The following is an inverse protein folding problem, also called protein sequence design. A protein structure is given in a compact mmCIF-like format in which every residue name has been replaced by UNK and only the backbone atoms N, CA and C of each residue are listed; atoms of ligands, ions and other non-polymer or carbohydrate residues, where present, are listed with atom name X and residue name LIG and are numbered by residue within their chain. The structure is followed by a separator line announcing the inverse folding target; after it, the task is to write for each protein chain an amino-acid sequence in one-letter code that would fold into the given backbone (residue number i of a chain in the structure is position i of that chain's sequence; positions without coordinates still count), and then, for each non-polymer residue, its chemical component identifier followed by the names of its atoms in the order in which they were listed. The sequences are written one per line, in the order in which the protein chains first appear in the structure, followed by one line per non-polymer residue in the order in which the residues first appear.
data_IF_115324303235
#
_entry.id   IF_115324303235
#
_cell.length_a   1.000
_cell.length_b   1.000
_cell.length_c   1.000
_cell.angle_alpha   90.00
_cell.angle_beta   90.00
_cell.angle_gamma   90.00
#
_symmetry.space_group_name_H-M   'P 1'
#
loop_
_entity.id
_entity.type
_entity.pdbx_description
1 polymer ?
#
# COMPACT_ATOMS: atom_id res chain seq x y z
N UNK A 1 -5.81 3.41 22.81
CA UNK A 1 -6.18 4.68 22.95
C UNK A 1 -7.41 4.86 23.49
N UNK A 2 -8.29 5.55 24.25
CA UNK A 2 -9.42 5.61 24.68
C UNK A 2 -10.39 6.80 23.71
N UNK A 3 -11.50 6.31 22.91
CA UNK A 3 -12.08 7.87 22.39
C UNK A 3 -13.59 8.03 23.03
N UNK A 4 -13.85 9.16 22.41
CA UNK A 4 -15.66 9.24 22.67
C UNK A 4 -16.07 9.87 21.62
N UNK A 5 -17.13 9.06 21.31
CA UNK A 5 -17.91 8.77 20.30
C UNK A 5 -19.61 8.89 20.53
N UNK A 6 -20.05 9.47 19.11
CA UNK A 6 -22.20 9.42 20.14
C UNK A 6 -22.32 8.52 18.56
N UNK A 7 -23.79 8.00 18.81
CA UNK A 7 -24.28 7.40 17.68
C UNK A 7 -25.43 7.75 17.60
N UNK A 8 -25.77 8.29 15.95
CA UNK A 8 -27.14 9.39 16.14
C UNK A 8 -28.07 9.22 14.45
N UNK A 9 -28.75 8.77 14.76
CA UNK A 9 -29.37 8.16 13.50
C UNK A 9 -30.42 9.37 13.26
N UNK A 10 -30.10 9.41 12.29
CA UNK A 10 -31.47 10.68 11.84
C UNK A 10 -32.75 9.97 10.79
N UNK A 11 -33.45 10.04 11.13
CA UNK A 11 -34.58 9.64 10.31
C UNK A 11 -35.85 10.80 9.19
N UNK A 12 -35.61 10.89 8.39
CA UNK A 12 -36.78 11.72 7.24
C UNK A 12 -37.76 11.29 6.84
N UNK A 13 -38.82 12.24 6.44
CA UNK A 13 -40.18 11.86 5.59
C UNK A 13 -40.85 12.95 5.19
N UNK A 14 -41.46 12.75 3.78
CA UNK A 14 -41.90 13.82 3.56
C UNK A 14 -43.43 14.04 4.26
N UNK A 15 -44.22 13.31 5.03
CA UNK A 15 -45.07 13.99 6.01
C UNK A 15 -44.91 13.06 7.28
N UNK A 16 -45.54 13.40 8.28
CA UNK A 16 -45.69 13.07 9.83
C UNK A 16 -46.10 11.47 10.04
N UNK A 17 -46.88 11.26 8.87
CA UNK A 17 -47.34 10.08 8.99
C UNK A 17 -46.16 8.93 8.70
N UNK A 18 -45.69 9.29 7.25
CA UNK A 18 -43.87 8.65 6.92
C UNK A 18 -43.62 8.68 8.33
N UNK A 19 -43.05 9.92 8.21
CA UNK A 19 -41.92 9.79 9.39
C UNK A 19 -42.26 8.78 10.55
N UNK A 20 -43.67 8.97 11.16
CA UNK A 20 -43.83 7.41 12.05
C UNK A 20 -43.88 6.35 12.27
N UNK A 21 -44.11 6.33 10.61
CA UNK A 21 -43.88 4.84 10.15
C UNK A 21 -42.31 4.13 10.00
N UNK A 22 -41.90 5.28 9.59
CA UNK A 22 -39.88 5.10 9.39
C UNK A 22 -39.63 4.37 10.99
N UNK A 23 -40.12 5.33 12.19
CA UNK A 23 -39.26 5.44 13.18
C UNK A 23 -39.68 4.42 13.61
N UNK A 24 -40.91 3.63 13.96
CA UNK A 24 -41.60 2.85 14.56
C UNK A 24 -40.86 1.61 13.82
N UNK A 25 -41.13 2.17 12.81
CA UNK A 25 -40.26 0.19 11.82
C UNK A 25 -38.32 -0.01 12.02
N UNK A 26 -38.15 1.41 12.25
CA UNK A 26 -36.95 1.56 12.71
C UNK A 26 -36.21 0.84 13.92
N UNK A 27 -37.24 1.50 14.95
CA UNK A 27 -37.05 1.18 16.62
C UNK A 27 -37.57 0.03 16.90
N UNK A 28 -38.61 -1.02 16.39
CA UNK A 28 -38.58 -2.24 16.19
C UNK A 28 -37.56 -3.67 15.82
N UNK A 29 -36.71 -2.80 14.50
CA UNK A 29 -36.13 -3.81 13.96
C UNK A 29 -34.68 -3.47 14.74
N UNK A 30 -34.49 -3.08 15.49
CA UNK A 30 -32.86 -2.82 16.45
C UNK A 30 -33.47 -3.37 17.68
N UNK A 31 -34.50 -2.83 18.43
CA UNK A 31 -35.02 -3.54 19.01
C UNK A 31 -35.04 -5.40 19.21
N UNK A 32 -35.65 -5.39 18.20
CA UNK A 32 -35.35 -7.23 17.68
C UNK A 32 -34.09 -7.72 17.23
N UNK A 33 -32.61 -7.04 17.53
CA UNK A 33 -31.48 -7.12 17.29
C UNK A 33 -30.45 -7.03 18.69
N UNK A 34 -31.64 -6.63 19.80
CA UNK A 34 -30.76 -6.09 21.34
C UNK A 34 -30.36 -5.07 21.06
N UNK A 35 -30.63 -3.91 20.12
CA UNK A 35 -30.06 -2.16 20.42
C UNK A 35 -31.48 -1.23 20.55
N UNK A 36 -31.47 -1.05 21.59
CA UNK A 36 -32.51 0.16 22.11
C UNK A 36 -31.65 0.99 21.48
N UNK A 37 -33.29 1.54 21.41
CA UNK A 37 -33.20 3.24 20.91
C UNK A 37 -33.73 3.85 21.61
N UNK A 38 -32.82 5.39 22.11
CA UNK A 38 -33.19 6.23 22.30
C UNK A 38 -33.87 7.66 21.72
N UNK A 39 -35.16 8.09 22.19
CA UNK A 39 -35.87 9.30 21.59
C UNK A 39 -34.76 10.80 22.13
N UNK A 40 -34.24 11.24 22.01
CA UNK A 40 -33.82 12.94 22.00
C UNK A 40 -34.81 13.71 21.90
N UNK A 41 -35.56 13.93 23.12
CA UNK A 41 -36.78 14.40 22.89
C UNK A 41 -36.88 15.89 22.77
N UNK A 42 -35.39 16.52 23.78
CA UNK A 42 -35.23 18.07 23.88
C UNK A 42 -33.82 17.99 23.51
N UNK A 43 -32.90 17.25 22.99
CA UNK A 43 -32.20 17.28 22.35
C UNK A 43 -31.53 17.30 21.04
N UNK A 44 -32.71 16.65 20.40
CA UNK A 44 -32.97 16.48 19.07
C UNK A 44 -32.29 17.30 18.23
N UNK A 45 -32.28 18.94 17.86
CA UNK A 45 -31.63 19.88 17.41
C UNK A 45 -30.50 20.12 17.44
N UNK A 46 -30.02 19.83 18.84
CA UNK A 46 -28.76 19.95 19.00
C UNK A 46 -27.51 18.63 18.48
N UNK A 47 -28.44 17.45 18.61
CA UNK A 47 -27.86 16.44 18.41
C UNK A 47 -27.58 16.35 16.42
N UNK A 48 -28.97 16.46 16.23
CA UNK A 48 -28.84 17.00 14.70
C UNK A 48 -27.85 18.09 13.77
N UNK A 49 -27.30 18.50 14.51
CA UNK A 49 -26.34 19.57 14.55
C UNK A 49 -25.35 19.59 14.94
N UNK A 50 -24.49 18.30 15.65
CA UNK A 50 -23.55 17.54 15.67
C UNK A 50 -23.25 16.84 14.77
N UNK A 51 -23.93 16.41 13.81
CA UNK A 51 -24.11 15.76 12.61
C UNK A 51 -23.50 16.23 11.46
N UNK A 52 -23.20 17.96 11.41
CA UNK A 52 -23.30 19.03 10.87
C UNK A 52 -21.68 19.27 10.51
N UNK A 53 -21.08 18.96 9.08
CA UNK A 53 -19.60 18.72 9.16
C UNK A 53 -19.28 20.43 9.40
N UNK A 54 -18.08 20.71 10.08
CA UNK A 54 -17.32 21.87 10.56
C UNK A 54 -18.30 23.07 11.79
N UNK A 55 -19.16 22.56 12.08
CA UNK A 55 -20.58 22.53 13.33
C UNK A 55 -19.54 22.42 14.82
N UNK A 56 -19.37 23.67 15.52
CA UNK A 56 -18.67 23.70 16.69
C UNK A 56 -19.78 23.74 17.82
N UNK A 57 -20.06 22.75 18.23
CA UNK A 57 -21.30 22.36 19.67
C UNK A 57 -21.01 23.48 20.83
N UNK A 58 -22.04 24.55 20.69
CA UNK A 58 -21.67 25.25 21.70
C UNK A 58 -22.33 25.22 23.31
N UNK A 59 -22.80 23.64 23.25
CA UNK A 59 -23.73 23.10 24.13
C UNK A 59 -23.47 21.69 24.06
N UNK A 60 -22.72 21.41 25.74
CA UNK A 60 -22.56 19.71 26.11
C UNK A 60 -23.63 18.96 25.55
N UNK A 61 -23.66 18.09 24.92
CA UNK A 61 -24.33 16.77 24.73
C UNK A 61 -23.77 15.39 25.45
N UNK A 62 -22.73 16.11 26.57
CA UNK A 62 -21.94 14.88 27.20
C UNK A 62 -22.79 13.91 27.79
N UNK A 63 -24.43 14.36 28.12
CA UNK A 63 -25.26 12.98 28.33
C UNK A 63 -25.64 11.86 27.26
N UNK A 64 -25.06 11.95 26.07
CA UNK A 64 -25.27 10.86 24.78
C UNK A 64 -23.54 10.62 24.24
N UNK A 65 -23.03 10.94 25.67
CA UNK A 65 -21.37 10.56 25.08
C UNK A 65 -20.77 9.09 25.53
N UNK A 66 -20.35 8.15 24.12
CA UNK A 66 -19.82 7.16 24.88
C UNK A 66 -18.15 7.07 24.92
N UNK A 67 -18.04 6.44 26.31
CA UNK A 67 -16.44 6.37 25.94
C UNK A 67 -15.99 4.74 26.06
N UNK A 68 -14.95 4.42 24.90
CA UNK A 68 -14.46 3.12 24.85
C UNK A 68 -13.12 3.29 24.79
N UNK A 69 -12.79 1.72 24.38
CA UNK A 69 -11.38 1.55 23.99
C UNK A 69 -11.17 1.85 22.49
N UNK A 70 -10.41 1.84 21.69
CA UNK A 70 -10.84 1.93 20.17
C UNK A 70 -10.60 0.79 19.31
N UNK A 71 -10.47 -0.52 19.92
CA UNK A 71 -10.73 -1.60 20.02
C UNK A 71 -12.40 -1.68 19.73
N UNK A 72 -12.93 -1.79 21.17
CA UNK A 72 -14.42 -1.92 21.09
C UNK A 72 -14.78 -1.10 20.03
N UNK A 73 -14.60 0.10 20.12
CA UNK A 73 -15.44 1.17 18.79
C UNK A 73 -15.24 0.56 17.89
N UNK A 74 -13.91 0.10 17.62
CA UNK A 74 -13.82 -1.00 16.04
C UNK A 74 -15.22 -1.87 15.19
N UNK A 75 -14.75 -2.84 16.77
CA UNK A 75 -15.98 -4.03 16.17
C UNK A 75 -17.91 -3.28 16.47
N UNK A 76 -17.92 -2.05 16.33
CA UNK A 76 -19.02 -1.41 16.61
C UNK A 76 -19.60 -1.75 15.17
N UNK A 77 -18.39 -1.29 14.35
CA UNK A 77 -18.86 -1.10 12.46
C UNK A 77 -20.03 -0.52 11.54
N UNK A 78 -20.69 0.47 12.36
CA UNK A 78 -21.92 0.66 11.81
C UNK A 78 -21.82 1.10 10.49
N UNK A 79 -20.64 1.06 9.68
CA UNK A 79 -20.53 1.28 8.45
C UNK A 79 -20.31 0.00 7.46
N UNK A 80 -20.62 -1.07 7.86
CA UNK A 80 -20.54 -2.21 7.22
C UNK A 80 -21.41 -2.50 6.19
N UNK A 81 -21.93 -2.50 5.23
CA UNK A 81 -22.94 -3.30 4.27
C UNK A 81 -22.64 -4.56 4.34
N UNK A 82 -23.41 -5.59 4.04
CA UNK A 82 -23.63 -7.01 3.69
C UNK A 82 -23.24 -6.99 2.59
N UNK A 83 -23.05 -5.93 1.59
CA UNK A 83 -22.98 -6.38 0.02
C UNK A 83 -20.66 -5.51 0.18
N UNK A 84 -20.70 -6.61 0.05
CA UNK A 84 -18.90 -6.54 -0.35
C UNK A 84 -19.01 -6.76 -2.01
N UNK A 85 -17.62 -5.93 -2.09
CA UNK A 85 -17.49 -5.81 -3.70
C UNK A 85 -18.27 -5.27 -4.56
N UNK A 86 -17.83 -5.35 -5.68
CA UNK A 86 -18.21 -4.60 -6.81
C UNK A 86 -19.42 -5.44 -7.88
N UNK A 87 -20.15 -4.79 -8.77
CA UNK A 87 -21.22 -5.90 -9.48
C UNK A 87 -21.11 -6.19 -10.48
N UNK A 88 -19.07 -6.22 -11.00
CA UNK A 88 -18.31 -6.72 -11.89
C UNK A 88 -17.21 -7.03 -11.74
N UNK A 89 -16.57 -8.22 -12.06
CA UNK A 89 -15.28 -8.53 -11.91
C UNK A 89 -15.42 -9.89 -11.66
N UNK A 90 -13.87 -10.58 -11.07
CA UNK A 90 -13.40 -11.46 -10.95
C UNK A 90 -14.67 -12.14 -9.53
N UNK A 91 -14.78 -13.16 -9.34
CA UNK A 91 -15.55 -13.96 -8.51
C UNK A 91 -15.06 -13.87 -7.25
N UNK A 92 -14.90 -13.60 -6.20
CA UNK A 92 -13.94 -13.71 -5.03
C UNK A 92 -14.58 -14.96 -4.13
N UNK A 93 -15.55 -15.27 -4.03
CA UNK A 93 -16.37 -15.91 -2.53
C UNK A 93 -17.56 -15.43 -2.72
N UNK A 94 -18.85 -15.67 -1.47
CA UNK A 94 -19.84 -15.58 -0.94
C UNK A 94 -19.48 -14.67 0.75
N UNK A 95 -20.52 -13.71 0.57
CA UNK A 95 -20.62 -13.45 2.09
C UNK A 95 -21.78 -14.06 2.58
N UNK A 96 -21.10 -15.28 3.80
CA UNK A 96 -22.04 -16.12 4.52
C UNK A 96 -21.87 -15.24 5.81
N UNK A 97 -23.19 -15.56 6.57
CA UNK A 97 -23.75 -14.44 7.55
C UNK A 97 -23.15 -15.43 8.64
N UNK A 98 -23.36 -17.11 8.38
CA UNK A 98 -23.75 -18.03 9.40
C UNK A 98 -22.19 -18.90 8.73
N UNK A 99 -21.59 -18.85 9.76
CA UNK A 99 -20.61 -19.70 9.46
C UNK A 99 -20.30 -20.76 10.59
N UNK A 100 -21.73 -21.30 11.55
CA UNK A 100 -22.50 -22.76 12.16
C UNK A 100 -22.09 -24.25 11.22
N UNK A 101 -21.46 -24.57 12.09
CA UNK A 101 -20.85 -25.99 11.70
C UNK A 101 -22.50 -26.92 11.15
N UNK A 102 -23.39 -26.51 10.94
CA UNK A 102 -24.58 -26.83 10.85
C UNK A 102 -25.60 -26.30 9.69
N UNK A 103 -24.80 -25.51 8.78
CA UNK A 103 -25.67 -25.30 7.67
C UNK A 103 -27.07 -26.15 7.34
N UNK A 104 -28.18 -25.87 7.21
CA UNK A 104 -29.56 -25.85 6.42
C UNK A 104 -29.38 -25.56 4.77
N UNK A 105 -29.73 -26.48 3.69
CA UNK A 105 -29.83 -26.45 2.64
C UNK A 105 -30.55 -25.11 2.20
N UNK A 106 -31.30 -24.76 2.69
CA UNK A 106 -31.87 -23.33 2.73
C UNK A 106 -31.19 -22.08 3.17
N UNK A 107 -29.90 -22.36 4.04
CA UNK A 107 -29.23 -21.18 4.65
C UNK A 107 -27.84 -21.19 3.42
N UNK A 108 -27.76 -21.96 2.80
CA UNK A 108 -26.71 -22.80 2.15
C UNK A 108 -27.52 -21.68 0.79
N UNK A 109 -28.38 -22.06 -0.12
CA UNK A 109 -28.97 -21.67 -1.04
C UNK A 109 -29.18 -20.09 -0.54
N UNK A 110 -29.79 -19.47 0.37
CA UNK A 110 -29.72 -18.05 0.60
C UNK A 110 -28.71 -17.06 0.60
N UNK A 111 -27.45 -18.20 1.34
CA UNK A 111 -26.19 -17.26 0.93
C UNK A 111 -25.63 -17.58 -0.62
N UNK A 112 -26.30 -18.15 -1.16
CA UNK A 112 -25.60 -18.26 -2.66
C UNK A 112 -26.75 -16.99 -3.58
N UNK A 113 -26.91 -15.57 -2.34
CA UNK A 113 -27.40 -14.73 -3.47
C UNK A 113 -26.51 -13.62 -2.95
N UNK A 114 -25.42 -13.58 -2.04
CA UNK A 114 -24.46 -13.10 -1.38
C UNK A 114 -22.90 -13.05 -1.97
N UNK A 115 -22.58 -12.98 -3.57
CA UNK A 115 -21.88 -13.82 -4.42
C UNK A 115 -20.79 -12.30 -4.20
N UNK A 116 -19.51 -12.15 -4.54
CA UNK A 116 -18.54 -10.95 -3.99
C UNK A 116 -18.13 -11.14 -5.26
N UNK A 117 -18.11 -9.98 -5.93
CA UNK A 117 -17.33 -9.92 -7.70
C UNK A 117 -16.12 -8.51 -6.95
N UNK A 118 -14.76 -9.01 -7.33
CA UNK A 118 -14.25 -7.53 -7.22
C UNK A 118 -13.42 -7.39 -8.95
N UNK A 119 -13.52 -6.04 -9.11
CA UNK A 119 -12.74 -5.74 -10.34
C UNK A 119 -11.70 -3.99 -10.09
N UNK A 120 -10.25 -4.64 -9.59
CA UNK A 120 -9.59 -3.68 -9.23
C UNK A 120 -9.17 -2.34 -10.13
N UNK A 121 -9.93 -1.94 -11.35
CA UNK A 121 -9.68 -1.00 -12.73
C UNK A 121 -11.22 -0.09 -12.01
N UNK A 122 -12.44 -0.34 -11.45
CA UNK A 122 -13.37 0.48 -11.84
C UNK A 122 -13.16 1.84 -11.41
N UNK A 123 -12.18 1.87 -10.56
CA UNK A 123 -12.06 3.65 -9.71
C UNK A 123 -11.61 4.43 -11.22
N UNK A 124 -10.93 4.18 -12.04
CA UNK A 124 -10.37 5.01 -12.81
C UNK A 124 -11.59 5.15 -14.34
N UNK A 125 -12.28 4.17 -14.02
CA UNK A 125 -13.92 4.31 -15.33
C UNK A 125 -14.29 5.12 -15.01
N UNK A 126 -15.00 5.91 -16.23
CA UNK A 126 -16.29 6.81 -16.19
C UNK A 126 -17.59 5.85 -16.57
N UNK A 127 -18.95 6.51 -15.95
CA UNK A 127 -19.77 6.27 -16.14
C UNK A 127 -20.18 4.65 -15.96
N UNK A 128 -19.58 4.03 -15.12
CA UNK A 128 -19.87 2.24 -14.76
C UNK A 128 -20.81 2.13 -13.73
N UNK A 129 -21.92 1.94 -14.28
CA UNK A 129 -23.26 1.46 -12.86
C UNK A 129 -22.35 0.47 -12.07
N UNK A 130 -22.44 0.92 -10.53
CA UNK A 130 -21.95 0.13 -9.51
C UNK A 130 -20.80 0.81 -8.83
N UNK A 131 -20.08 1.92 -9.41
CA UNK A 131 -18.80 2.28 -9.17
C UNK A 131 -19.03 3.08 -7.82
N UNK A 132 -18.44 2.63 -6.89
CA UNK A 132 -18.44 3.05 -5.33
C UNK A 132 -17.69 4.01 -4.82
N UNK A 133 -16.38 3.71 -5.35
CA UNK A 133 -15.46 4.73 -4.77
C UNK A 133 -14.60 5.66 -6.04
N UNK A 134 -14.04 6.56 -6.20
CA UNK A 134 -13.08 6.90 -7.13
C UNK A 134 -11.43 6.84 -6.92
N UNK A 135 -11.30 5.77 -5.49
CA UNK A 135 -10.00 5.81 -5.43
C UNK A 135 -9.25 4.49 -5.90
N UNK A 136 -8.18 4.68 -6.78
CA UNK A 136 -7.85 3.34 -7.85
C UNK A 136 -7.02 2.36 -6.53
N UNK A 137 -6.24 3.12 -5.22
CA UNK A 137 -5.77 2.05 -4.77
C UNK A 137 -6.77 0.87 -3.52
N UNK A 138 -6.06 -0.17 -3.36
CA UNK A 138 -6.32 -1.27 -2.53
C UNK A 138 -5.62 -1.28 -1.54
N UNK A 139 -5.91 -1.66 -0.01
CA UNK A 139 -5.37 -1.40 1.28
C UNK A 139 -5.72 -3.26 1.54
N UNK A 140 -5.05 -4.35 1.50
CA UNK A 140 -5.12 -5.61 2.20
C UNK A 140 -4.82 -5.51 3.69
N UNK A 141 -5.77 -5.38 4.64
CA UNK A 141 -4.87 -5.76 5.44
C UNK A 141 -6.05 -6.70 6.83
N UNK A 142 -5.34 -7.18 7.94
CA UNK A 142 -5.63 -8.57 8.63
C UNK A 142 -4.65 -9.07 9.07
N UNK A 143 -4.99 -9.93 10.40
CA UNK A 143 -4.20 -10.68 11.10
C UNK A 143 -2.91 -11.37 10.28
N UNK A 144 -2.07 -11.76 11.01
CA UNK A 144 -1.14 -12.97 10.60
C UNK A 144 -1.87 -14.11 10.78
N UNK A 145 -2.16 -15.71 9.15
CA UNK A 145 -2.74 -16.49 9.30
C UNK A 145 -4.04 -16.02 8.75
N UNK A 146 -4.52 -14.80 8.64
CA UNK A 146 -5.94 -15.08 8.53
C UNK A 146 -5.99 -14.70 6.98
N UNK A 147 -4.98 -15.31 6.07
CA UNK A 147 -5.64 -15.02 4.74
C UNK A 147 -4.98 -14.35 3.79
N UNK A 148 -4.23 -13.18 3.86
CA UNK A 148 -4.03 -11.86 3.40
C UNK A 148 -3.15 -12.13 2.61
N UNK A 149 -2.26 -12.94 2.33
CA UNK A 149 -1.17 -13.55 1.45
C UNK A 149 -2.17 -14.10 0.29
N UNK A 150 -2.89 -15.39 0.60
CA UNK A 150 -3.76 -15.67 -0.44
C UNK A 150 -4.57 -15.31 -0.86
N UNK A 151 -5.06 -14.11 -0.67
CA UNK A 151 -6.51 -13.40 -1.22
C UNK A 151 -5.28 -12.12 -2.02
N UNK A 152 -4.08 -11.72 -1.76
CA UNK A 152 -3.78 -11.15 -2.77
C UNK A 152 -2.59 -11.81 -3.75
N UNK A 153 -2.40 -13.03 -3.89
CA UNK A 153 -2.18 -13.67 -4.86
C UNK A 153 -3.29 -13.78 -5.53
N UNK A 154 -4.46 -13.99 -4.94
CA UNK A 154 -5.38 -14.23 -5.80
C UNK A 154 -5.94 -13.22 -6.77
N UNK A 155 -5.94 -12.13 -6.23
CA UNK A 155 -5.83 -10.58 -6.89
C UNK A 155 -4.81 -10.60 -7.97
N UNK A 156 -3.78 -10.88 -7.59
CA UNK A 156 -2.31 -10.51 -8.67
C UNK A 156 -2.78 -11.70 -9.69
N UNK A 157 -3.29 -12.97 -9.50
CA UNK A 157 -3.51 -14.06 -10.82
C UNK A 157 -4.75 -13.26 -11.49
N UNK A 158 -5.45 -12.91 -10.97
CA UNK A 158 -6.81 -12.31 -11.85
C UNK A 158 -6.44 -11.12 -12.74
N UNK A 159 -5.84 -10.22 -11.94
CA UNK A 159 -4.94 -8.90 -12.90
C UNK A 159 -4.24 -9.59 -13.61
N UNK A 160 -3.31 -10.41 -13.33
CA UNK A 160 -2.26 -10.90 -14.71
C UNK A 160 -2.83 -11.16 -16.02
N UNK A 161 -4.71 -11.70 -15.86
CA UNK A 161 -5.41 -12.19 -16.47
C UNK A 161 -5.84 -11.31 -17.46
N UNK A 162 -5.90 -10.06 -16.99
CA UNK A 162 -6.08 -8.73 -17.90
C UNK A 162 -5.01 -8.24 -18.41
N UNK A 163 -5.16 -7.54 -19.90
CA UNK A 163 -5.19 -6.59 -20.58
C UNK A 163 -4.31 -5.14 -19.79
N UNK A 164 -3.50 -5.64 -18.80
CA UNK A 164 -2.75 -4.82 -18.08
C UNK A 164 -1.45 -5.35 -17.62
N UNK A 165 -0.57 -4.24 -17.37
CA UNK A 165 1.12 -4.72 -16.96
C UNK A 165 1.04 -4.75 -15.57
N UNK A 166 1.66 -5.72 -14.54
CA UNK A 166 1.40 -6.32 -13.73
C UNK A 166 2.49 -6.25 -13.05
N UNK A 167 3.21 -5.47 -11.87
CA UNK A 167 4.03 -5.84 -11.14
C UNK A 167 3.83 -6.11 -9.69
N UNK A 168 4.79 -7.29 -9.04
CA UNK A 168 4.39 -7.40 -7.66
C UNK A 168 5.79 -7.48 -7.07
N UNK A 169 5.89 -6.66 -6.25
CA UNK A 169 6.92 -6.75 -5.30
C UNK A 169 7.07 -7.68 -3.82
N UNK A 170 8.13 -8.60 -3.95
CA UNK A 170 7.67 -9.70 -3.13
C UNK A 170 9.30 -9.54 -2.03
N UNK A 171 9.17 -8.81 -1.40
CA UNK A 171 10.16 -8.38 -0.40
C UNK A 171 10.67 -10.16 0.70
N UNK A 172 9.63 -11.02 0.80
CA UNK A 172 9.97 -12.46 1.28
C UNK A 172 9.51 -13.58 0.62
N UNK A 173 10.02 -13.34 -0.73
CA UNK A 173 10.35 -14.42 -2.02
C UNK A 173 8.98 -15.69 -1.79
N UNK A 174 8.30 -15.61 -0.90
CA UNK A 174 7.22 -16.51 -1.14
C UNK A 174 6.60 -16.34 -2.47
N UNK A 175 6.18 -15.67 -3.16
CA UNK A 175 5.51 -15.77 -4.63
C UNK A 175 6.35 -16.41 -5.45
N UNK A 176 7.45 -16.53 -5.61
CA UNK A 176 8.27 -17.13 -6.84
C UNK A 176 8.35 -18.39 -6.30
N UNK A 177 8.49 -18.55 -5.00
CA UNK A 177 8.92 -20.66 -4.66
C UNK A 177 7.73 -21.43 -4.51
N UNK A 178 6.71 -20.31 -4.37
CA UNK A 178 4.98 -21.08 -4.58
C UNK A 178 4.89 -21.29 -6.00
N UNK A 179 5.01 -20.38 -7.02
CA UNK A 179 4.50 -20.48 -8.17
C UNK A 179 5.33 -21.61 -8.96
N UNK A 180 7.10 -21.37 -8.70
CA UNK A 180 8.03 -22.53 -8.87
C UNK A 180 7.53 -23.93 -7.99
N UNK A 181 7.41 -24.00 -7.09
CA UNK A 181 6.68 -25.34 -6.38
C UNK A 181 5.15 -26.28 -7.45
N UNK A 182 4.58 -25.25 -7.45
CA UNK A 182 3.06 -25.23 -8.20
C UNK A 182 3.34 -26.10 -9.91
N UNK A 183 3.90 -24.81 -10.56
CA UNK A 183 4.63 -25.16 -12.16
C UNK A 183 5.66 -26.53 -12.54
N UNK A 184 6.59 -27.05 -11.44
CA UNK A 184 7.25 -28.06 -11.38
C UNK A 184 6.51 -29.27 -10.55
N UNK A 185 5.10 -28.87 -9.86
CA UNK A 185 4.71 -30.06 -9.82
C UNK A 185 3.48 -31.54 -11.00
N UNK A 186 4.37 -32.32 -11.32
CA UNK A 186 3.91 -33.25 -12.58
C UNK A 186 2.53 -33.85 -12.73
N UNK A 187 1.64 -33.92 -11.44
CA UNK A 187 0.51 -34.05 -11.44
C UNK A 187 -0.58 -32.67 -11.76
N UNK A 188 -0.05 -31.32 -10.68
CA UNK A 188 -0.46 -30.40 -11.41
C UNK A 188 -0.37 -29.76 -13.21
N UNK A 189 1.19 -30.21 -13.45
CA UNK A 189 1.26 -29.70 -15.08
C UNK A 189 -0.04 -30.94 -15.75
N UNK A 190 0.07 -32.11 -15.46
CA UNK A 190 -1.24 -32.63 -16.28
C UNK A 190 -2.23 -32.39 -16.32
N UNK A 191 -2.78 -31.74 -14.94
CA UNK A 191 -4.06 -31.13 -14.68
C UNK A 191 -4.61 -30.08 -14.98
N UNK A 192 -3.59 -29.02 -15.30
CA UNK A 192 -3.42 -27.66 -16.03
C UNK A 192 -2.35 -27.05 -16.58
N UNK A 193 -2.25 -27.87 -17.48
CA UNK A 193 -1.10 -27.33 -18.96
C UNK A 193 -1.60 -26.05 -18.85
N UNK A 194 -2.61 -25.09 -18.96
CA UNK A 194 -2.98 -24.27 -19.87
C UNK A 194 -2.24 -23.12 -18.22
N UNK A 195 -2.64 -23.11 -17.16
CA UNK A 195 -2.20 -22.68 -16.20
C UNK A 195 -0.65 -23.00 -15.65
N UNK A 196 -0.01 -23.40 -16.12
CA UNK A 196 1.48 -23.66 -16.00
C UNK A 196 2.13 -23.33 -17.25
N UNK A 197 1.50 -23.25 -18.64
CA UNK A 197 2.12 -21.76 -19.72
C UNK A 197 1.86 -20.96 -19.25
N UNK A 198 1.02 -20.30 -18.73
CA UNK A 198 0.54 -18.78 -18.70
C UNK A 198 1.52 -18.70 -17.41
N UNK A 199 2.06 -19.05 -16.42
CA UNK A 199 2.91 -18.49 -15.09
C UNK A 199 4.40 -18.81 -15.88
N UNK A 200 4.44 -19.44 -16.89
CA UNK A 200 5.58 -19.40 -17.66
C UNK A 200 6.14 -18.42 -17.72
N UNK A 201 4.87 -17.34 -18.73
CA UNK A 201 5.06 -16.37 -19.39
C UNK A 201 5.48 -14.84 -18.43
N UNK A 202 5.27 -15.36 -16.88
CA UNK A 202 6.08 -14.30 -15.48
C UNK A 202 7.50 -14.27 -15.90
N UNK A 203 7.71 -13.16 -15.64
CA UNK A 203 9.03 -12.06 -15.69
C UNK A 203 9.65 -12.68 -14.24
N UNK A 204 10.20 -13.29 -13.47
CA UNK A 204 10.56 -13.51 -12.55
C UNK A 204 11.94 -12.74 -12.29
N UNK A 205 12.25 -11.81 -11.79
CA UNK A 205 13.51 -11.07 -11.25
C UNK A 205 13.63 -10.95 -10.07
N UNK A 206 15.62 -11.22 -9.46
CA UNK A 206 15.86 -11.42 -8.72
C UNK A 206 17.24 -10.47 -8.12
N UNK A 207 16.77 -9.35 -7.61
CA UNK A 207 18.01 -8.77 -6.75
C UNK A 207 18.97 -9.38 -6.43
N UNK A 208 19.80 -9.52 -6.51
CA UNK A 208 20.70 -10.44 -5.49
C UNK A 208 22.12 -9.34 -5.27
N UNK A 209 22.35 -8.37 -4.01
CA UNK A 209 23.78 -8.01 -4.02
C UNK A 209 25.21 -8.85 -4.11
N UNK A 210 25.01 -9.97 -4.23
CA UNK A 210 26.27 -10.87 -4.41
C UNK A 210 26.41 -10.89 -5.65
N UNK A 211 25.88 -10.27 -6.29
CA UNK A 211 26.04 -10.86 -8.11
C UNK A 211 26.44 -8.81 -8.40
N UNK A 212 26.96 -8.36 -9.11
CA UNK A 212 27.92 -7.60 -9.42
C UNK A 212 26.80 -6.66 -10.33
N UNK A 213 26.04 -7.66 -11.06
CA UNK A 213 25.84 -7.05 -12.08
C UNK A 213 23.84 -6.56 -11.47
N UNK A 214 23.83 -6.90 -10.48
CA UNK A 214 22.53 -6.51 -9.55
C UNK A 214 23.10 -4.52 -8.82
N UNK A 215 24.49 -4.77 -8.91
CA UNK A 215 24.50 -3.67 -8.05
C UNK A 215 24.26 -2.44 -9.00
N UNK A 216 23.73 -1.26 -8.39
CA UNK A 216 22.97 -0.25 -8.48
C UNK A 216 22.06 0.00 -9.66
N UNK A 217 21.31 -1.36 -9.74
CA UNK A 217 20.23 -1.50 -10.60
C UNK A 217 18.72 -0.59 -10.36
N UNK A 218 18.83 0.25 -8.92
CA UNK A 218 17.75 0.45 -7.92
C UNK A 218 18.47 2.10 -8.13
N UNK A 219 19.38 2.39 -8.78
CA UNK A 219 20.21 3.44 -8.31
C UNK A 219 19.03 4.87 -9.03
N UNK A 220 18.30 5.53 -7.70
CA UNK A 220 17.52 6.64 -7.89
C UNK A 220 17.83 7.51 -8.84
N UNK A 221 19.49 8.10 -9.19
CA UNK A 221 19.70 8.91 -10.26
C UNK A 221 19.71 8.65 -11.47
N UNK A 222 20.04 7.04 -11.43
CA UNK A 222 19.54 7.16 -13.18
C UNK A 222 18.54 6.53 -13.31
N UNK A 223 17.47 5.84 -12.23
CA UNK A 223 15.96 5.55 -12.61
C UNK A 223 15.07 6.49 -12.71
N UNK A 224 15.23 7.99 -11.85
CA UNK A 224 13.89 8.47 -11.97
C UNK A 224 14.21 9.95 -12.10
N UNK A 225 13.09 11.01 -12.44
CA UNK A 225 13.35 12.38 -13.43
C UNK A 225 14.13 12.98 -11.91
N UNK A 226 14.43 14.26 -11.99
CA UNK A 226 15.12 15.24 -11.57
C UNK A 226 14.50 15.30 -9.80
N UNK A 227 13.39 15.71 -9.83
CA UNK A 227 12.53 15.54 -8.68
C UNK A 227 12.36 14.66 -7.61
N UNK A 228 12.35 13.74 -8.47
CA UNK A 228 12.06 12.03 -7.68
C UNK A 228 13.51 11.64 -7.68
N UNK A 229 14.64 11.43 -8.15
CA UNK A 229 16.07 11.38 -7.92
C UNK A 229 16.36 11.85 -6.65
N UNK A 230 16.27 13.68 -6.25
CA UNK A 230 16.76 14.43 -5.31
C UNK A 230 15.81 13.70 -4.09
N UNK A 231 14.65 13.64 -4.64
CA UNK A 231 13.85 13.24 -3.01
C UNK A 231 13.96 12.36 -2.50
N UNK A 232 14.58 11.00 -2.95
CA UNK A 232 14.65 9.70 -3.25
C UNK A 232 15.81 9.32 -2.50
N UNK A 233 16.98 10.06 -2.97
CA UNK A 233 18.25 10.05 -2.93
C UNK A 233 18.26 10.66 -1.11
N UNK A 234 18.29 11.83 -1.08
CA UNK A 234 18.12 12.44 0.03
C UNK A 234 17.51 12.06 1.07
N UNK A 235 16.26 11.10 1.12
CA UNK A 235 15.59 10.19 1.76
C UNK A 235 16.63 9.17 2.49
N UNK A 236 17.08 8.08 1.55
CA UNK A 236 18.26 7.28 1.68
C UNK A 236 18.95 7.66 2.36
N UNK A 237 20.10 8.62 1.73
CA UNK A 237 20.67 9.23 2.74
C UNK A 237 20.63 9.75 4.35
N UNK A 238 19.33 10.21 4.28
CA UNK A 238 18.67 10.50 5.89
C UNK A 238 18.58 9.51 6.93
N UNK A 239 18.33 8.39 6.29
CA UNK A 239 17.60 6.64 6.58
C UNK A 239 18.56 6.42 7.29
N UNK A 240 20.10 6.15 6.84
CA UNK A 240 20.86 5.18 7.06
C UNK A 240 21.48 5.98 8.59
N UNK A 241 21.64 7.16 8.85
CA UNK A 241 21.73 7.21 10.39
C UNK A 241 21.00 7.53 11.47
N UNK A 242 20.81 7.03 12.20
CA UNK A 242 19.93 6.64 13.64
C UNK A 242 20.46 8.23 14.03
N UNK A 243 21.02 8.62 14.68
CA UNK A 243 21.52 10.19 15.35
C UNK A 243 21.22 11.22 14.63
N UNK A 244 20.16 11.27 13.59
CA UNK A 244 19.62 12.37 12.37
C UNK A 244 21.02 13.45 12.18
N UNK A 245 21.57 13.62 11.00
CA UNK A 245 22.49 14.20 10.49
C UNK A 245 22.48 16.10 11.00
N UNK A 246 23.70 16.44 11.61
CA UNK A 246 23.95 18.04 12.10
C UNK A 246 23.37 19.15 10.85
N UNK A 247 22.89 20.00 10.86
CA UNK A 247 22.63 20.71 9.96
C UNK A 247 23.50 21.40 8.74
N UNK A 248 24.81 21.14 9.13
CA UNK A 248 26.17 21.21 7.75
C UNK A 248 26.13 20.14 6.78
N UNK A 249 25.90 18.60 7.87
CA UNK A 249 25.90 17.39 6.92
C UNK A 249 24.31 17.37 6.24
N UNK A 250 23.38 17.69 6.05
CA UNK A 250 22.34 17.86 5.77
C UNK A 250 22.73 19.40 4.49
N UNK A 251 22.61 19.78 4.66
CA UNK A 251 23.18 20.63 3.51
C UNK A 251 23.94 20.62 2.70
N UNK A 252 25.27 19.92 3.21
CA UNK A 252 26.04 19.00 1.74
C UNK A 252 25.50 18.01 1.43
N UNK A 253 24.63 17.05 2.05
CA UNK A 253 23.85 16.48 1.16
C UNK A 253 22.83 17.02 0.28
N UNK A 254 22.17 17.71 0.67
CA UNK A 254 21.28 18.56 -0.65
C UNK A 254 22.10 19.14 -1.55
N UNK A 255 22.90 20.07 -1.41
CA UNK A 255 24.33 20.23 -2.54
C UNK A 255 24.22 19.26 -3.44
N UNK A 256 25.04 18.40 -2.90
CA UNK A 256 26.02 17.19 -3.66
C UNK A 256 24.61 16.64 -4.47
N UNK A 257 23.54 15.60 -3.84
CA UNK A 257 22.57 15.39 -4.29
C UNK A 257 22.28 16.00 -5.56
N UNK A 258 21.96 17.19 -5.60
CA UNK A 258 21.20 18.01 -6.47
C UNK A 258 21.97 18.73 -7.63
N UNK A 259 23.52 18.78 -7.05
CA UNK A 259 24.41 18.47 -8.81
C UNK A 259 24.92 17.50 -9.11
N UNK A 260 24.97 16.25 -8.83
CA UNK A 260 25.06 15.30 -9.33
C UNK A 260 23.75 14.41 -10.38
N UNK A 261 22.65 14.98 -9.81
CA UNK A 261 21.64 15.02 -10.52
C UNK A 261 21.48 16.12 -11.62
N UNK A 262 21.70 17.16 -11.05
CA UNK A 262 21.82 18.10 -12.41
C UNK A 262 23.03 17.62 -13.62
N UNK A 263 23.88 16.98 -13.17
CA UNK A 263 25.09 16.51 -14.27
C UNK A 263 24.28 15.37 -15.31
N UNK A 264 23.42 14.41 -14.24
CA UNK A 264 22.89 13.35 -14.85
C UNK A 264 22.67 13.86 -16.04
N UNK A 265 21.22 15.45 -15.75
CA UNK A 265 20.21 15.61 -16.36
C UNK A 265 21.50 16.19 -17.75
N UNK A 266 22.27 16.58 -17.33
CA UNK A 266 23.31 17.33 -18.75
C UNK A 266 23.93 16.45 -19.54
N UNK A 267 23.24 14.88 -19.96
CA UNK A 267 24.01 14.09 -19.84
C UNK A 267 25.50 13.12 -19.66
N UNK A 268 26.06 13.19 -18.54
CA UNK A 268 26.88 12.99 -18.18
C UNK A 268 26.50 11.46 -17.34
N UNK A 269 27.46 10.96 -17.63
CA UNK A 269 27.21 9.57 -17.02
C UNK A 269 27.54 9.22 -15.56
N UNK A 270 26.66 9.73 -14.74
CA UNK A 270 26.99 9.88 -13.07
C UNK A 270 25.53 8.82 -12.26
N UNK A 271 26.07 8.50 -11.20
CA UNK A 271 25.18 7.92 -10.36
C UNK A 271 25.56 8.39 -9.03
N UNK A 272 24.68 6.87 -8.25
CA UNK A 272 24.94 7.56 -6.73
C UNK A 272 25.77 7.40 -5.77
N UNK A 273 26.99 6.73 -6.46
CA UNK A 273 28.22 6.70 -5.88
C UNK A 273 29.13 8.04 -6.12
N UNK A 274 28.94 9.01 -6.94
CA UNK A 274 29.06 10.22 -7.02
C UNK A 274 28.99 11.50 -5.97
N UNK A 275 27.63 10.89 -5.27
CA UNK A 275 27.47 11.66 -4.37
C UNK A 275 28.48 11.50 -3.14
N UNK A 276 28.55 9.89 -2.89
CA UNK A 276 29.63 9.28 -1.64
C UNK A 276 30.75 10.65 -1.93
N UNK A 277 31.47 10.03 -3.31
CA UNK A 277 33.00 10.56 -3.04
C UNK A 277 32.86 12.01 -3.13
N UNK A 278 32.15 13.02 -3.18
CA UNK A 278 32.07 14.27 -3.27
C UNK A 278 31.74 14.37 -1.69
N UNK A 279 31.14 13.93 -1.08
CA UNK A 279 31.04 13.67 0.05
C UNK A 279 32.48 13.53 1.16
N UNK A 280 33.18 12.35 0.41
CA UNK A 280 33.97 12.37 1.12
C UNK A 280 35.99 13.62 0.48
N UNK A 281 35.14 14.19 -0.46
CA UNK A 281 36.15 14.69 -1.02
C UNK A 281 36.17 16.65 -0.66
N UNK A 282 35.12 16.65 -0.27
CA UNK A 282 34.50 17.97 0.99
C UNK A 282 35.62 18.87 1.93
N UNK A 283 35.55 19.85 2.00
CA UNK A 283 36.57 20.78 2.54
C UNK A 283 36.40 20.62 4.03
N UNK A 284 35.31 20.30 4.39
CA UNK A 284 35.04 20.18 5.56
C UNK A 284 35.15 19.10 6.51
N UNK A 285 35.68 19.19 7.34
CA UNK A 285 36.49 18.11 8.05
C UNK A 285 34.92 16.79 8.34
N UNK A 286 34.27 17.79 9.28
CA UNK A 286 32.78 16.73 9.63
C UNK A 286 32.34 16.30 8.46
N UNK A 287 31.95 16.85 7.30
CA UNK A 287 31.32 16.46 6.28
C UNK A 287 32.14 15.44 5.50
N UNK A 288 33.20 14.99 5.29
CA UNK A 288 34.29 14.15 5.25
C UNK A 288 34.28 13.42 5.98
N UNK A 289 34.33 13.24 7.14
CA UNK A 289 33.85 12.00 8.06
C UNK A 289 32.69 10.82 7.84
N UNK A 290 31.63 12.05 7.86
CA UNK A 290 30.17 11.89 7.11
C UNK A 290 30.05 10.96 5.59
N UNK A 291 30.97 11.37 4.91
CA UNK A 291 31.03 10.66 3.52
C UNK A 291 31.66 9.51 3.78
N UNK A 292 33.08 9.35 4.65
CA UNK A 292 33.51 8.00 5.20
C UNK A 292 32.38 6.76 5.68
N UNK A 293 32.25 7.77 6.51
CA UNK A 293 30.81 6.70 7.59
C UNK A 293 29.80 5.97 6.58
N UNK A 294 28.91 7.09 5.63
CA UNK A 294 28.51 6.39 4.44
C UNK A 294 29.18 5.49 3.54
N UNK A 295 29.99 5.60 3.33
CA UNK A 295 30.73 4.67 2.56
C UNK A 295 31.38 3.55 2.63
N UNK A 296 31.27 3.19 4.58
CA UNK A 296 31.71 1.65 5.30
C UNK A 296 30.31 1.52 5.28
N UNK A 297 29.36 1.89 5.28
CA UNK A 297 27.87 1.68 5.86
C UNK A 297 27.27 0.96 4.34
N UNK A 298 27.19 1.57 3.33
CA UNK A 298 27.13 0.78 1.77
C UNK A 298 27.81 0.03 1.34
N UNK A 299 28.94 0.18 1.32
CA UNK A 299 29.82 -1.16 1.14
C UNK A 299 29.98 -2.08 1.63
N UNK A 300 29.29 -2.75 0.49
CA UNK A 300 28.93 -4.52 1.18
C UNK A 300 28.05 -5.06 1.91
N UNK A 301 26.77 -3.76 1.49
CA UNK A 301 25.47 -3.95 2.17
C UNK A 301 24.32 -4.26 1.09
N UNK A 302 23.30 -4.81 1.74
CA UNK A 302 22.00 -4.98 0.84
C UNK A 302 21.71 -3.21 -0.30
N UNK A 303 22.20 -2.17 0.26
CA UNK A 303 22.41 -0.61 -0.37
C UNK A 303 23.26 -0.48 -1.90
N UNK A 304 24.10 -1.00 -1.89
CA UNK A 304 24.54 -1.44 -3.73
C UNK A 304 23.82 -1.76 -4.47
N UNK A 305 22.89 -2.20 -4.07
CA UNK A 305 21.70 -2.47 -5.56
C UNK A 305 21.16 -1.18 -5.87
N UNK A 306 21.77 0.19 -4.78
CA UNK A 306 20.75 1.31 -5.02
C UNK A 306 22.02 2.52 -5.89
N UNK A 307 23.20 1.85 -5.56
CA UNK A 307 24.57 2.81 -6.05
C UNK A 307 24.87 2.35 -6.80
N UNK A 308 25.49 3.55 -8.46
CA UNK A 308 25.94 3.35 -9.58
C UNK A 308 26.89 3.77 -9.70
N UNK A 309 27.96 3.81 -11.13
CA UNK A 309 28.48 5.00 -11.04
C UNK A 309 28.18 5.80 -12.43
N UNK A 310 26.57 5.22 -12.84
CA UNK A 310 25.87 5.85 -14.13
C UNK A 310 25.89 4.86 -15.31
N UNK A 311 26.35 3.74 -15.13
CA UNK A 311 26.28 3.09 -16.07
C UNK A 311 25.57 1.65 -16.71
N UNK A 312 24.77 1.76 -15.49
CA UNK A 312 23.83 0.38 -14.92
C UNK A 312 22.24 0.83 -15.72
N UNK A 313 22.39 -0.11 -16.41
CA UNK A 313 20.68 -0.25 -17.41
C UNK A 313 19.83 -0.36 -16.69
N UNK A 314 18.95 0.29 -16.18
CA UNK A 314 17.86 0.09 -14.80
C UNK A 314 16.95 -0.84 -15.28
N UNK A 315 15.70 -1.24 -14.29
CA UNK A 315 15.31 -2.59 -14.53
C UNK A 315 14.15 -2.33 -15.99
N UNK A 316 13.73 -3.15 -16.56
CA UNK A 316 13.25 -3.15 -17.88
C UNK A 316 12.22 -3.48 -17.58
N UNK A 317 10.81 -3.11 -17.66
CA UNK A 317 9.45 -3.37 -17.60
C UNK A 317 8.87 -3.89 -19.04
N UNK A 318 9.00 -4.50 -20.03
CA UNK A 318 8.36 -4.66 -21.36
C UNK A 318 7.56 -5.76 -20.85
N UNK A 319 7.78 -7.36 -19.78
CA UNK A 319 7.01 -7.91 -19.75
C UNK A 319 5.71 -7.51 -18.98
N UNK A 320 4.56 -8.14 -19.88
CA UNK A 320 3.36 -8.19 -19.10
C UNK A 320 3.18 -8.00 -17.83
N UNK A 321 4.08 -9.14 -17.13
CA UNK A 321 3.69 -9.37 -15.43
C UNK A 321 5.02 -9.35 -15.29
N UNK A 322 5.59 -8.89 -14.23
CA UNK A 322 6.79 -9.02 -13.60
C UNK A 322 6.97 -9.20 -11.82
N UNK A 323 7.21 -9.81 -11.36
CA UNK A 323 7.60 -10.39 -9.89
C UNK A 323 8.85 -10.05 -9.33
N UNK A 324 8.94 -8.98 -8.79
CA UNK A 324 10.38 -8.34 -8.16
C UNK A 324 10.69 -8.92 -6.82
N UNK A 325 12.05 -9.62 -6.48
CA UNK A 325 12.33 -10.41 -5.60
C UNK A 325 13.13 -9.51 -4.76
N UNK A 326 13.99 -9.54 -3.59
CA UNK A 326 14.74 -9.15 -3.26
C UNK A 326 15.57 -9.98 -2.40
N UNK A 327 17.40 -10.28 -2.55
CA UNK A 327 17.83 -11.32 -1.69
C UNK A 327 18.48 -10.78 -0.23
N UNK A 328 18.49 -11.46 0.88
CA UNK A 328 19.06 -11.26 1.86
C UNK A 328 18.03 -9.65 2.51
N UNK A 329 16.94 -9.35 2.22
CA UNK A 329 16.34 -8.22 2.66
C UNK A 329 15.86 -8.76 4.24
N UNK A 330 16.09 -7.69 5.33
CA UNK A 330 15.89 -8.31 6.45
C UNK A 330 14.81 -7.00 6.92
N UNK A 331 13.59 -7.49 7.38
CA UNK A 331 12.64 -6.30 7.36
C UNK A 331 12.20 -6.49 8.92
N UNK A 332 12.08 -5.28 9.28
CA UNK A 332 11.03 -5.83 11.06
C UNK A 332 9.85 -6.23 11.16
N UNK A 333 9.36 -7.00 12.11
CA UNK A 333 8.47 -8.12 12.14
C UNK A 333 7.42 -7.18 12.50
N UNK A 334 7.69 -6.45 13.03
CA UNK A 334 6.43 -5.18 13.71
C UNK A 334 6.87 -3.82 13.48
N UNK A 335 6.13 -3.48 13.27
CA UNK A 335 5.77 -0.90 13.46
C UNK A 335 6.66 -0.74 14.03
N UNK A 336 6.74 -1.36 15.60
CA UNK A 336 6.67 -0.78 16.59
C UNK A 336 8.64 -1.13 16.73
N UNK A 337 9.11 -2.21 16.12
CA UNK A 337 10.50 -2.73 16.70
C UNK A 337 11.27 -1.44 16.56
N UNK A 338 12.06 -1.48 16.95
CA UNK A 338 13.83 -0.26 17.05
C UNK A 338 14.02 -1.27 16.19
N UNK A 339 14.17 -0.48 14.79
CA UNK A 339 15.17 -1.10 14.06
C UNK A 339 16.86 -1.53 14.16
N UNK A 340 17.66 -2.54 13.97
CA UNK A 340 19.03 -2.54 14.03
C UNK A 340 19.16 -2.44 12.38
N UNK A 341 20.80 -2.55 12.63
CA UNK A 341 21.50 -1.66 10.92
C UNK A 341 21.00 -2.36 10.20
N UNK A 342 21.30 -3.53 10.17
CA UNK A 342 20.22 -4.59 8.56
C UNK A 342 19.14 -3.62 8.35
N UNK A 343 18.62 -4.08 9.55
CA UNK A 343 16.80 -3.97 9.10
C UNK A 343 16.29 -2.34 8.54
N UNK A 344 17.38 -0.96 8.95
CA UNK A 344 17.78 -0.39 8.96
C UNK A 344 17.73 0.25 6.92
N UNK A 345 18.83 -0.55 7.00
CA UNK A 345 19.49 -0.74 5.27
C UNK A 345 18.22 -0.84 4.40
N UNK A 346 17.84 -2.29 4.88
CA UNK A 346 16.70 -2.95 3.93
C UNK A 346 15.72 -1.59 4.05
N UNK A 347 15.21 -1.32 4.96
CA UNK A 347 13.90 -0.05 4.88
C UNK A 347 14.60 1.31 4.25
N UNK A 348 15.73 1.43 4.14
CA UNK A 348 16.26 2.93 3.24
C UNK A 348 16.37 1.77 1.40
N UNK A 349 16.41 0.85 1.43
CA UNK A 349 16.68 0.07 -0.33
C UNK A 349 14.74 0.41 -0.25
N UNK A 350 14.08 0.04 0.46
CA UNK A 350 12.71 0.46 0.13
C UNK A 350 11.91 1.40 -0.13
N UNK A 351 12.96 2.47 -0.23
CA UNK A 351 12.31 3.91 -0.63
C UNK A 351 12.68 3.96 -2.28
N UNK A 352 13.63 3.94 -2.79
CA UNK A 352 14.07 3.50 -4.36
C UNK A 352 12.83 2.52 -4.75
N UNK A 353 12.45 1.31 -4.22
CA UNK A 353 11.67 0.44 -4.57
C UNK A 353 10.14 1.37 -4.66
N UNK A 354 9.48 1.83 -3.82
CA UNK A 354 8.31 2.90 -3.49
C UNK A 354 8.41 3.37 -4.44
N UNK A 355 9.42 4.57 -4.95
CA UNK A 355 9.24 5.57 -6.22
C UNK A 355 9.72 5.04 -7.51
N UNK A 356 9.83 3.53 -7.12
CA UNK A 356 9.94 3.01 -8.76
C UNK A 356 9.07 2.38 -8.88
N UNK A 357 7.96 1.69 -7.57
CA UNK A 357 6.74 1.58 -8.45
C UNK A 357 5.49 2.67 -8.76
N UNK A 358 6.06 3.83 -7.95
CA UNK A 358 5.05 5.23 -8.82
C UNK A 358 5.40 5.45 -10.14
N UNK A 359 6.66 5.04 -10.36
CA UNK A 359 7.21 4.95 -11.99
C UNK A 359 6.82 3.97 -12.81
N UNK A 360 6.96 2.78 -12.49
CA UNK A 360 6.25 1.72 -13.17
C UNK A 360 5.19 2.22 -13.66
N UNK A 361 4.04 2.83 -12.69
CA UNK A 361 2.60 3.07 -13.08
C UNK A 361 2.24 4.80 -13.84
N UNK A 362 3.31 5.41 -13.77
CA UNK A 362 3.20 6.67 -14.22
C UNK A 362 4.24 6.81 -15.69
N UNK A 363 4.64 5.77 -16.32
CA UNK A 363 5.48 5.77 -17.70
C UNK A 363 4.85 6.18 -19.13
N UNK A 364 3.30 5.49 -18.70
CA UNK A 364 2.43 5.29 -19.93
C UNK A 364 1.29 5.59 -19.17
N UNK A 365 0.91 6.85 -19.57
CA UNK A 365 -1.01 7.24 -19.41
C UNK A 365 -2.18 6.42 -20.38
N UNK A 366 -1.74 5.77 -20.88
CA UNK A 366 -2.61 4.82 -21.76
C UNK A 366 -2.72 3.65 -21.15
N UNK A 367 -1.86 3.14 -20.63
CA UNK A 367 -1.63 1.61 -20.45
C UNK A 367 -2.02 1.54 -18.64
N UNK A 368 -2.88 1.17 -18.36
CA UNK A 368 -3.20 0.39 -17.34
C UNK A 368 -2.66 -0.08 -16.01
N UNK A 369 -2.06 0.23 -15.36
CA UNK A 369 -1.08 -0.53 -14.42
C UNK A 369 -1.21 -0.89 -13.31
N UNK A 370 -1.23 -1.92 -12.74
CA UNK A 370 -1.68 -2.83 -11.49
C UNK A 370 -0.13 -3.12 -10.85
N UNK A 371 0.74 -2.38 -9.82
CA UNK A 371 1.45 -2.49 -8.63
C UNK A 371 0.77 -3.17 -7.26
N UNK A 372 1.50 -4.35 -6.93
CA UNK A 372 1.07 -4.99 -5.34
C UNK A 372 2.31 -5.34 -5.33
N UNK A 373 2.30 -4.32 -3.54
CA UNK A 373 3.23 -3.89 -2.62
C UNK A 373 3.54 -4.91 -1.40
N UNK A 374 4.18 -5.67 -1.19
CA UNK A 374 3.91 -6.44 0.07
C UNK A 374 4.80 -6.15 1.01
N UNK A 375 4.31 -5.96 2.35
CA UNK A 375 5.23 -5.23 3.45
C UNK A 375 4.88 -3.62 3.39
N UNK A 376 4.18 -3.57 2.31
CA UNK A 376 3.83 -1.53 2.27
C UNK A 376 3.30 -0.94 3.54
N UNK A 377 3.15 -1.54 5.06
CA UNK A 377 3.44 -1.09 6.36
C UNK A 377 5.25 -0.10 6.50
N UNK A 378 5.61 -0.79 6.09
CA UNK A 378 7.70 -0.69 6.10
C UNK A 378 7.67 1.06 6.25
N UNK A 379 6.93 1.28 5.04
CA UNK A 379 6.83 3.20 4.61
C UNK A 379 5.85 3.69 5.87
N UNK A 380 5.61 3.04 6.89
CA UNK A 380 4.75 3.79 7.85
C UNK A 380 5.79 4.10 9.09
N UNK A 381 6.97 3.18 9.14
CA UNK A 381 8.05 3.20 10.07
C UNK A 381 8.62 4.78 9.90
N UNK A 382 8.96 5.36 9.03
CA UNK A 382 9.74 6.62 9.14
C UNK A 382 8.88 7.75 8.33
N UNK A 383 9.16 9.26 8.87
CA UNK A 383 8.45 10.29 8.15
C UNK A 383 9.00 10.67 6.23
N UNK A 384 10.44 9.86 6.21
CA UNK A 384 10.63 9.75 4.66
C UNK A 384 9.84 8.53 3.94
N UNK A 385 9.69 7.42 4.48
CA UNK A 385 9.18 6.04 3.55
C UNK A 385 7.23 6.72 3.99
N UNK A 386 6.60 7.71 4.74
CA UNK A 386 5.53 8.48 4.70
C UNK A 386 5.49 9.01 3.46
N UNK A 387 6.37 9.76 3.28
CA UNK A 387 6.13 10.83 2.34
C UNK A 387 6.37 10.17 1.13
N UNK A 388 7.02 8.87 0.99
CA UNK A 388 7.11 8.07 -0.20
C UNK A 388 5.68 7.46 -0.54
N UNK A 389 4.97 7.05 0.24
CA UNK A 389 3.48 6.03 0.42
C UNK A 389 2.77 7.38 0.10
N UNK A 390 2.57 8.93 0.50
CA UNK A 390 1.74 9.29 0.19
C UNK A 390 1.92 9.99 -1.33
N UNK A 391 3.39 9.84 -1.73
CA UNK A 391 3.18 10.23 -3.53
C UNK A 391 2.76 9.21 -4.04
N UNK A 392 3.33 7.66 -4.12
CA UNK A 392 2.32 6.51 -4.61
C UNK A 392 1.21 6.49 -4.77
N UNK A 393 0.82 7.13 -3.81
CA UNK A 393 -0.97 7.00 -3.85
C UNK A 393 -1.32 8.25 -4.22
N UNK A 394 -1.22 9.36 -4.72
CA UNK A 394 -1.20 10.37 -5.65
C UNK A 394 -1.28 9.98 -7.15
N UNK A 395 -0.39 8.94 -7.42
CA UNK A 395 -0.15 9.22 -9.21
C UNK A 395 -1.50 8.10 -9.90
N UNK A 396 -2.26 7.57 -8.99
CA UNK A 396 -3.14 6.22 -9.63
C UNK A 396 -4.35 6.93 -10.32
N UNK A 397 -4.65 8.23 -10.15
CA UNK A 397 -6.16 8.73 -10.75
C UNK A 397 -5.15 9.11 -12.08
N UNK A 398 -4.19 9.94 -12.23
CA UNK A 398 -3.67 10.63 -13.66
C UNK A 398 -3.41 9.78 -14.56
N UNK A 399 -2.79 8.83 -14.05
CA UNK A 399 -1.61 7.40 -15.02
C UNK A 399 -2.60 6.17 -14.75
N UNK A 400 -3.45 6.14 -14.41
CA UNK A 400 -4.20 4.62 -14.71
C UNK A 400 -3.25 3.71 -14.06
N UNK A 401 -3.11 3.91 -12.47
CA UNK A 401 -2.09 3.18 -11.77
C UNK A 401 -2.82 2.75 -10.72
N UNK A 402 -2.92 1.64 -10.52
CA UNK A 402 -3.90 0.88 -9.41
C UNK A 402 -3.02 -0.10 -8.51
N UNK A 403 -2.95 0.75 -7.26
CA UNK A 403 -1.63 -0.48 -6.26
C UNK A 403 -2.61 -1.11 -5.41
N UNK A 404 -2.22 -2.30 -4.81
CA UNK A 404 -2.42 -3.04 -4.13
C UNK A 404 -1.76 -2.91 -2.94
N UNK A 405 -1.40 -2.29 -2.01
CA UNK A 405 -0.69 -2.77 -0.56
C UNK A 405 -1.33 -3.62 0.42
N UNK A 406 -0.56 -4.36 0.87
CA UNK A 406 -0.56 -5.21 1.37
C UNK A 406 0.15 -5.31 2.99
#
# INVERSE_FOLDING_TARGET
PIIDWKAVLVISGNSKKQLRERKKNLMNRLDSLGIPLIRATFDNVYLFQATLLGNFQRFSTSNWQHTSTLETFSELNFFTSLHAGTKTGFYLGRVDATLEEKESRKQIVSGSKNIVYMNLLLANKQNIEGKKTNNPHWLVSGDTGNGKSVFSKWLFLYSSLLDVKVLYIDPKKEVRQQFMRTINDPEYQRKYPLDVAFIKTFNFVTLDVRKKENHGVLDPIVLFDETEAIATAKAMLNNINEDKWKMPHKTAINETVAEVVAERKAGKQVGFWHVIERLISHSEKDVHEMGRFLLSTIKGSILELAFSHGEVEGLSFEKKVTILEIEDLDLPTDRHDELDENQRLSVTLMFALGTFCSKFGSRNRKEETVTFFDEAWIFQSSPEGQKILKSMKRIGRSFNNFMVLI
#
